data_IF_071050232561
#
_entry.id   IF_071050232561
#
_cell.length_a   1.000
_cell.length_b   1.000
_cell.length_c   1.000
_cell.angle_alpha   90.00
_cell.angle_beta   90.00
_cell.angle_gamma   90.00
#
_symmetry.space_group_name_H-M   'P 1'
#
loop_
_entity.id
_entity.type
_entity.pdbx_description
1 polymer ?
#
# COMPACT_ATOMS: atom_id res chain seq x y z
N UNK A 1 -6.72 -30.26 -6.21
CA UNK A 1 -6.05 -29.70 -6.82
C UNK A 1 -4.73 -30.04 -7.61
N UNK A 2 -3.63 -29.61 -6.28
CA UNK A 2 -2.78 -29.85 -6.67
C UNK A 2 -2.36 -31.88 -7.35
N UNK A 3 -2.82 -32.16 -7.14
CA UNK A 3 -2.76 -33.41 -7.80
C UNK A 3 -3.31 -33.49 -9.83
N UNK A 4 -4.44 -32.82 -10.03
CA UNK A 4 -4.88 -32.44 -11.71
C UNK A 4 -4.11 -31.98 -12.03
N UNK A 5 -3.04 -31.12 -11.09
CA UNK A 5 -2.20 -29.79 -11.86
C UNK A 5 -0.87 -30.86 -12.23
N UNK A 6 -0.61 -31.33 -10.97
CA UNK A 6 0.86 -32.29 -10.83
C UNK A 6 0.56 -33.82 -12.29
N UNK A 7 -0.60 -33.81 -12.74
CA UNK A 7 -0.93 -34.97 -13.42
C UNK A 7 -0.58 -34.38 -14.98
N UNK A 8 -1.39 -33.16 -14.95
CA UNK A 8 -0.85 -32.39 -16.37
C UNK A 8 0.16 -32.10 -17.02
N UNK A 9 0.55 -31.49 -16.15
CA UNK A 9 1.95 -31.25 -16.36
C UNK A 9 2.92 -32.48 -16.56
N UNK A 10 2.76 -33.08 -15.80
CA UNK A 10 3.52 -34.77 -16.11
C UNK A 10 3.28 -35.28 -17.08
N UNK A 11 2.27 -34.84 -17.66
CA UNK A 11 1.76 -35.77 -19.15
C UNK A 11 2.60 -34.63 -20.65
N UNK A 12 3.07 -33.66 -20.03
CA UNK A 12 3.67 -32.47 -21.08
C UNK A 12 5.26 -32.62 -20.65
N UNK A 13 5.25 -32.70 -19.59
CA UNK A 13 7.07 -32.57 -19.27
C UNK A 13 7.61 -33.70 -18.47
N UNK A 14 6.93 -34.44 -17.63
CA UNK A 14 7.52 -35.64 -17.35
C UNK A 14 7.74 -35.50 -15.78
N UNK A 15 8.72 -35.62 -15.32
CA UNK A 15 8.95 -35.93 -13.81
C UNK A 15 9.15 -34.13 -13.33
N UNK A 16 8.70 -33.79 -12.28
CA UNK A 16 8.85 -32.71 -12.15
C UNK A 16 9.44 -32.55 -10.74
N UNK A 17 10.27 -31.84 -10.34
CA UNK A 17 11.20 -31.94 -9.47
C UNK A 17 11.02 -30.30 -8.69
N UNK A 18 9.70 -29.61 -9.05
CA UNK A 18 9.45 -28.72 -8.34
C UNK A 18 10.47 -27.77 -7.51
N UNK A 19 11.96 -27.36 -8.46
CA UNK A 19 12.89 -26.59 -7.77
C UNK A 19 12.34 -25.06 -8.55
N UNK A 20 11.73 -24.84 -9.16
CA UNK A 20 11.76 -23.43 -9.82
C UNK A 20 11.45 -22.47 -8.77
N UNK A 21 10.72 -21.00 -9.51
CA UNK A 21 10.18 -20.17 -8.75
C UNK A 21 8.87 -20.56 -8.42
N UNK A 22 7.94 -20.06 -7.19
CA UNK A 22 6.94 -20.42 -6.58
C UNK A 22 5.74 -19.81 -7.58
N UNK A 23 4.50 -20.90 -8.09
CA UNK A 23 3.40 -20.29 -8.54
C UNK A 23 2.21 -20.62 -7.62
N UNK A 24 1.47 -19.72 -6.77
CA UNK A 24 1.05 -19.84 -5.88
C UNK A 24 -0.90 -20.10 -6.66
N UNK A 25 -1.35 -20.84 -6.89
CA UNK A 25 -2.48 -21.62 -7.41
C UNK A 25 -3.44 -21.53 -6.30
N UNK A 26 -4.27 -20.24 -6.49
CA UNK A 26 -5.69 -20.28 -6.04
C UNK A 26 -6.74 -21.24 -6.67
N UNK A 27 -8.16 -21.25 -5.48
CA UNK A 27 -9.21 -22.19 -6.13
C UNK A 27 -10.38 -21.31 -5.58
N UNK A 28 -11.34 -20.55 -6.06
CA UNK A 28 -12.51 -20.38 -5.50
C UNK A 28 -13.53 -21.04 -6.09
N UNK A 29 -14.67 -21.48 -5.42
CA UNK A 29 -15.79 -22.17 -5.35
C UNK A 29 -17.12 -21.49 -5.20
N UNK A 30 -17.71 -21.11 -6.15
CA UNK A 30 -18.79 -20.55 -6.23
C UNK A 30 -20.17 -20.98 -6.90
N UNK A 31 -21.53 -21.20 -6.42
CA UNK A 31 -22.92 -21.15 -7.65
C UNK A 31 -22.41 -22.55 -8.42
N UNK A 32 -21.31 -23.29 -8.05
CA UNK A 32 -20.83 -25.01 -8.58
C UNK A 32 -19.92 -24.31 -9.89
N UNK A 33 -19.48 -23.10 -9.78
CA UNK A 33 -18.39 -22.28 -10.53
C UNK A 33 -16.98 -22.76 -9.91
N UNK A 34 -16.15 -22.89 -10.41
CA UNK A 34 -15.06 -23.25 -9.96
C UNK A 34 -13.82 -22.12 -11.02
N UNK A 35 -12.94 -21.41 -10.08
CA UNK A 35 -11.97 -20.17 -10.19
C UNK A 35 -10.89 -20.82 -10.47
N UNK A 36 -10.18 -20.91 -11.38
CA UNK A 36 -8.48 -20.80 -10.84
C UNK A 36 -7.70 -20.18 -11.47
N UNK A 37 -6.97 -19.21 -10.55
CA UNK A 37 -6.21 -18.49 -10.50
C UNK A 37 -4.57 -18.69 -10.03
N UNK A 38 -3.74 -17.52 -10.76
CA UNK A 38 -2.65 -18.48 -10.00
C UNK A 38 -2.00 -16.35 -9.57
N UNK A 39 -1.45 -16.36 -8.34
CA UNK A 39 -1.63 -14.89 -7.55
C UNK A 39 0.09 -14.69 -8.38
N UNK A 40 0.14 -13.69 -8.61
CA UNK A 40 1.29 -13.04 -9.64
C UNK A 40 2.02 -12.09 -7.97
N UNK A 41 1.42 -11.65 -6.99
CA UNK A 41 1.81 -10.69 -5.88
C UNK A 41 2.43 -11.05 -4.54
N UNK A 42 2.22 -12.62 -4.02
CA UNK A 42 2.32 -12.54 -3.35
C UNK A 42 2.00 -11.94 -1.75
N UNK A 43 2.68 -11.54 -1.25
CA UNK A 43 2.46 -10.33 0.27
C UNK A 43 1.17 -9.98 -0.18
N UNK A 44 0.14 -9.69 0.18
CA UNK A 44 -1.07 -8.96 -0.04
C UNK A 44 -0.84 -7.27 0.08
N UNK A 45 -1.60 -6.81 -0.91
CA UNK A 45 -0.57 -5.91 -1.89
C UNK A 45 -1.15 -4.21 -0.77
N UNK A 46 -1.57 -4.39 0.40
CA UNK A 46 -2.00 -3.25 1.70
C UNK A 46 -0.39 -3.59 2.37
N UNK A 47 0.47 -4.81 1.95
CA UNK A 47 1.63 -4.60 1.91
C UNK A 47 2.97 -3.81 1.50
N UNK A 48 2.72 -2.46 1.89
CA UNK A 48 3.46 -1.29 1.03
C UNK A 48 5.03 -1.42 1.27
N UNK A 49 5.22 -2.04 2.33
CA UNK A 49 6.85 -1.96 2.83
C UNK A 49 7.46 -0.75 3.70
N UNK A 50 6.48 0.01 3.55
CA UNK A 50 6.94 1.09 4.48
C UNK A 50 6.05 0.83 6.07
N UNK A 51 5.60 -0.25 6.45
CA UNK A 51 5.15 -0.23 7.70
C UNK A 51 5.35 -1.39 8.39
N UNK A 52 6.77 -1.26 9.05
CA UNK A 52 6.80 -3.14 9.75
C UNK A 52 6.82 -3.13 11.03
N UNK A 53 6.43 -1.41 11.75
CA UNK A 53 5.95 -1.34 13.10
C UNK A 53 4.12 -1.71 13.07
N UNK A 54 3.87 -2.78 13.84
CA UNK A 54 1.94 -2.76 13.94
C UNK A 54 1.85 -1.79 15.35
N UNK A 55 1.09 -0.99 15.54
CA UNK A 55 0.31 -0.40 16.41
C UNK A 55 -1.23 -1.27 16.74
N UNK A 56 -1.99 -0.51 17.38
CA UNK A 56 -2.82 -1.23 17.88
C UNK A 56 -4.07 -1.15 16.88
N UNK A 57 -4.64 -1.69 16.21
CA UNK A 57 -5.96 -2.27 15.40
C UNK A 57 -5.57 -1.39 14.09
N UNK A 58 -4.28 -1.43 13.35
CA UNK A 58 -4.15 -0.27 12.13
C UNK A 58 -5.22 -0.22 11.15
N UNK A 59 -5.53 0.91 10.40
CA UNK A 59 -6.54 0.72 9.75
C UNK A 59 -5.25 0.21 8.33
N UNK A 60 -5.93 -0.82 7.55
CA UNK A 60 -5.19 -1.06 6.46
C UNK A 60 -5.14 -0.10 5.52
N UNK A 61 -4.02 -0.01 4.70
CA UNK A 61 -3.33 0.65 3.51
C UNK A 61 -4.14 1.13 2.09
N UNK A 62 -4.81 -0.39 1.95
CA UNK A 62 -5.99 -0.56 0.86
C UNK A 62 -7.14 0.63 1.35
N UNK A 63 -7.28 0.23 2.47
CA UNK A 63 -9.13 1.03 3.12
C UNK A 63 -8.18 2.22 3.08
N UNK A 64 -7.35 2.93 3.72
CA UNK A 64 -7.19 4.36 4.00
C UNK A 64 -6.90 5.32 2.56
N UNK A 65 -6.14 4.21 1.52
CA UNK A 65 -6.04 4.97 0.18
C UNK A 65 -8.11 5.00 0.01
N UNK A 66 -8.62 4.08 -0.43
CA UNK A 66 -9.66 3.93 -1.01
C UNK A 66 -10.86 5.47 -0.09
N UNK A 67 -10.71 5.38 0.89
CA UNK A 67 -11.34 6.78 2.00
C UNK A 67 -10.69 8.28 1.41
N UNK A 68 -9.13 8.05 0.54
CA UNK A 68 -8.45 9.53 0.29
C UNK A 68 -8.90 9.55 -1.04
N UNK A 69 -9.55 8.56 -2.01
CA UNK A 69 -9.61 8.28 -3.13
C UNK A 69 -11.05 8.81 -3.08
N UNK A 70 -11.91 8.57 -2.34
CA UNK A 70 -13.43 8.78 -2.45
C UNK A 70 -13.46 10.23 -1.61
N UNK A 71 -12.92 10.80 -1.04
CA UNK A 71 -12.71 11.91 -0.62
C UNK A 71 -12.88 12.76 -1.67
N UNK A 72 -13.24 14.30 -1.33
CA UNK A 72 -12.77 15.76 -2.19
C UNK A 72 -11.52 15.96 -2.42
N UNK A 73 -10.87 15.44 -1.34
CA UNK A 73 -8.95 15.86 -1.78
C UNK A 73 -8.80 15.75 -2.75
N UNK A 74 -7.84 16.90 -2.40
CA UNK A 74 -6.26 17.38 -3.39
C UNK A 74 -5.46 17.82 -2.97
N UNK A 75 -4.22 17.52 -3.89
CA UNK A 75 -2.55 17.56 -3.32
C UNK A 75 -2.92 19.23 -3.10
N UNK A 76 -3.74 20.07 -3.61
CA UNK A 76 -3.30 21.47 -3.29
C UNK A 76 -4.60 21.99 -2.06
N UNK A 77 -5.70 20.94 -1.50
CA UNK A 77 -6.14 21.29 -0.25
C UNK A 77 -5.65 20.77 0.71
N UNK A 78 -5.78 21.92 2.06
CA UNK A 78 -5.54 21.17 3.47
C UNK A 78 -5.83 19.63 3.75
N UNK A 79 -5.31 19.10 4.09
CA UNK A 79 -5.95 17.48 4.67
C UNK A 79 -5.48 17.46 6.17
N UNK A 80 -6.54 17.18 6.88
CA UNK A 80 -6.09 16.57 8.55
C UNK A 80 -7.04 15.52 8.99
N UNK A 81 -6.36 14.50 9.25
CA UNK A 81 -6.80 13.29 10.42
C UNK A 81 -6.46 13.71 11.77
N UNK A 82 -7.38 13.43 12.65
CA UNK A 82 -7.64 14.08 13.93
C UNK A 82 -7.12 13.25 15.02
N UNK A 83 -7.51 11.79 14.62
CA UNK A 83 -7.36 10.56 14.89
C UNK A 83 -5.88 10.01 14.42
N UNK A 84 -4.73 10.16 13.68
CA UNK A 84 -4.11 9.67 13.09
C UNK A 84 -3.31 8.24 13.44
N UNK A 85 -3.27 8.12 14.36
CA UNK A 85 -2.06 6.82 15.22
C UNK A 85 -1.34 6.29 14.31
N UNK A 86 -1.14 5.57 14.26
CA UNK A 86 0.53 5.55 13.00
C UNK A 86 0.46 6.01 11.69
N UNK A 87 -0.38 6.61 11.10
CA UNK A 87 -0.14 7.66 10.21
C UNK A 87 -0.53 6.82 9.15
N UNK A 88 -1.76 6.42 8.76
CA UNK A 88 -1.94 5.73 7.63
C UNK A 88 -3.01 6.11 6.16
N UNK A 89 -3.54 6.89 7.24
CA UNK A 89 -4.79 7.77 6.18
C UNK A 89 -3.62 8.90 5.76
N UNK A 90 -2.66 9.86 6.77
CA UNK A 90 -1.90 10.95 6.54
C UNK A 90 -0.41 10.23 5.06
N UNK A 91 -0.43 9.27 5.17
CA UNK A 91 0.82 8.53 4.23
C UNK A 91 0.14 7.89 3.27
N UNK A 92 -0.72 7.27 2.87
CA UNK A 92 -1.57 6.89 1.74
C UNK A 92 -1.71 8.09 0.84
N UNK A 93 -2.29 9.31 1.47
CA UNK A 93 -2.69 10.46 0.75
C UNK A 93 -1.32 11.09 0.67
N UNK A 94 -0.74 11.13 1.07
CA UNK A 94 0.72 12.08 0.61
C UNK A 94 1.67 11.08 -0.40
N UNK A 95 1.23 9.70 -0.23
CA UNK A 95 1.58 8.71 -1.83
C UNK A 95 0.52 9.11 -2.70
N UNK A 96 -0.28 9.40 -2.82
CA UNK A 96 -1.30 10.00 -4.05
C UNK A 96 -1.46 11.29 -3.87
N UNK A 97 -1.17 11.90 -3.46
CA UNK A 97 -1.05 13.76 -3.95
C UNK A 97 0.68 13.45 -4.60
N UNK A 98 1.72 13.22 -4.20
CA UNK A 98 3.16 12.60 -5.30
C UNK A 98 2.82 11.28 -6.14
N UNK A 99 2.06 11.30 -6.53
CA UNK A 99 1.73 9.64 -7.45
C UNK A 99 2.75 8.73 -7.21
N UNK A 100 3.21 8.46 -6.05
CA UNK A 100 4.02 7.52 -5.86
C UNK A 100 3.24 5.76 -5.75
N UNK A 101 3.86 5.34 -6.58
CA UNK A 101 3.43 3.83 -6.96
C UNK A 101 3.22 3.40 -5.97
N UNK A 102 2.30 2.48 -5.24
CA UNK A 102 2.13 1.82 -3.91
C UNK A 102 3.17 -0.20 -3.89
N UNK A 103 3.29 -0.43 -5.28
CA UNK A 103 4.42 -1.27 -5.49
C UNK A 103 5.75 -0.62 -5.45
N UNK A 104 6.39 0.49 -5.45
CA UNK A 104 7.68 0.92 -5.82
C UNK A 104 8.74 0.47 -5.04
N UNK A 105 7.92 0.31 -3.59
CA UNK A 105 9.15 -0.14 -2.56
C UNK A 105 9.13 -1.92 -1.97
N UNK A 106 8.29 -2.23 -2.52
CA UNK A 106 8.50 -3.82 -2.29
C UNK A 106 8.49 -4.35 -3.74
N UNK A 107 8.65 -6.18 -3.19
CA UNK A 107 8.61 -7.15 -4.75
C UNK A 107 7.27 -8.01 -4.52
N UNK A 108 7.41 -8.21 -5.75
CA UNK A 108 6.34 -8.88 -6.88
C UNK A 108 6.59 -10.46 -6.60
N UNK A 109 5.96 -11.66 -6.27
CA UNK A 109 6.45 -12.85 -6.64
C UNK A 109 6.44 -13.56 -8.12
N UNK A 110 5.95 -13.03 -8.90
CA UNK A 110 6.19 -12.94 -10.60
C UNK A 110 7.39 -12.28 -11.29
N UNK A 111 8.03 -11.52 -10.52
CA UNK A 111 9.94 -11.19 -10.47
C UNK A 111 10.25 -12.33 -10.35
N UNK A 112 10.04 -13.28 -10.14
CA UNK A 112 10.78 -14.18 -10.17
C UNK A 112 10.90 -15.75 -11.63
N UNK A 113 9.27 -15.20 -12.01
CA UNK A 113 8.91 -15.90 -13.01
C UNK A 113 9.97 -15.76 -14.40
N UNK A 114 10.29 -16.82 -14.82
CA UNK A 114 11.25 -17.10 -15.95
C UNK A 114 10.37 -16.24 -17.73
N UNK A 115 9.20 -16.34 -17.37
CA UNK A 115 8.65 -15.88 -18.58
C UNK A 115 9.02 -14.19 -18.67
N UNK A 116 9.14 -13.34 -17.35
CA UNK A 116 8.92 -12.05 -17.09
C UNK A 116 10.88 -11.72 -17.05
N UNK A 117 11.77 -12.87 -16.59
CA UNK A 117 13.56 -12.60 -17.11
C UNK A 117 13.74 -12.03 -17.70
N UNK A 118 13.23 -13.76 -18.92
CA UNK A 118 13.61 -13.95 -20.42
C UNK A 118 13.73 -12.49 -21.46
N UNK A 119 13.45 -11.04 -21.23
CA UNK A 119 12.73 -10.53 -22.16
C UNK A 119 14.00 -9.55 -22.27
N UNK A 120 14.08 -9.62 -23.56
CA UNK A 120 15.45 -8.42 -24.26
C UNK A 120 15.34 -7.17 -23.49
N UNK A 121 14.07 -7.05 -22.89
CA UNK A 121 14.18 -5.65 -21.82
C UNK A 121 13.22 -6.09 -20.22
N UNK A 122 14.27 -5.56 -19.12
CA UNK A 122 13.33 -6.41 -17.85
C UNK A 122 12.27 -5.39 -17.91
N UNK A 123 11.43 -6.04 -17.93
CA UNK A 123 9.83 -5.20 -17.54
C UNK A 123 9.37 -4.98 -16.57
N UNK A 124 10.43 -5.58 -15.77
CA UNK A 124 9.70 -5.07 -14.08
C UNK A 124 10.50 -3.93 -13.92
N UNK A 125 11.59 -3.70 -14.34
CA UNK A 125 13.11 -2.33 -14.04
C UNK A 125 12.10 -1.46 -15.12
N UNK A 126 11.92 -1.57 -16.10
CA UNK A 126 10.91 -0.61 -16.95
C UNK A 126 9.49 0.01 -15.93
N UNK A 127 9.10 -0.90 -16.02
CA UNK A 127 7.56 -0.31 -15.02
C UNK A 127 7.98 0.33 -13.53
N UNK A 128 9.13 0.18 -12.67
CA UNK A 128 9.65 0.40 -11.83
C UNK A 128 10.04 1.91 -12.16
N UNK A 129 10.78 2.17 -13.32
CA UNK A 129 11.68 3.48 -13.95
C UNK A 129 10.13 4.60 -14.07
N UNK A 130 9.13 3.86 -15.11
CA UNK A 130 8.17 4.24 -15.54
C UNK A 130 7.15 5.30 -14.44
N UNK A 131 7.22 4.33 -13.16
CA UNK A 131 6.43 4.57 -11.98
C UNK A 131 7.38 5.97 -11.28
N UNK A 132 8.86 5.87 -11.59
CA UNK A 132 9.57 7.24 -10.80
C UNK A 132 9.26 8.25 -11.44
N UNK A 133 9.22 8.28 -13.27
CA UNK A 133 9.14 9.49 -13.50
C UNK A 133 8.11 10.08 -13.79
N UNK A 134 7.06 9.46 -13.09
CA UNK A 134 5.58 10.25 -12.94
C UNK A 134 5.73 10.64 -11.24
N UNK A 135 6.69 10.43 -10.43
CA UNK A 135 6.57 10.68 -9.11
C UNK A 135 6.50 12.38 -9.45
N UNK A 136 5.66 13.04 -8.70
CA UNK A 136 5.41 14.84 -8.25
C UNK A 136 6.67 14.95 -7.23
N UNK A 137 7.10 16.22 -7.00
CA UNK A 137 7.80 16.78 -5.92
C UNK A 137 7.04 16.77 -4.13
N UNK A 138 7.80 17.08 -3.75
CA UNK A 138 7.09 17.35 -2.31
C UNK A 138 5.30 17.78 -2.60
N UNK A 139 4.53 18.11 -1.73
CA UNK A 139 3.44 18.59 -1.64
C UNK A 139 3.00 19.68 -1.02
N UNK A 140 2.68 20.84 -2.18
CA UNK A 140 2.82 22.44 -1.61
C UNK A 140 1.75 22.58 -0.25
N UNK A 141 0.81 22.09 -0.06
CA UNK A 141 0.42 21.39 1.01
C UNK A 141 0.56 20.54 2.19
N UNK A 142 0.78 20.57 3.22
CA UNK A 142 1.37 19.90 4.14
C UNK A 142 0.12 18.74 4.84
N UNK A 143 0.14 17.75 4.47
CA UNK A 143 -0.88 17.08 5.73
C UNK A 143 -0.85 17.13 6.64
N UNK A 144 -2.00 17.35 7.84
CA UNK A 144 -1.89 17.06 9.09
C UNK A 144 -2.31 15.97 9.53
N UNK A 145 -1.43 15.73 10.45
CA UNK A 145 -2.01 14.34 11.46
C UNK A 145 -1.66 14.89 12.39
N UNK A 146 -2.73 14.80 13.90
CA UNK A 146 -2.59 14.36 15.18
C UNK A 146 -3.35 13.54 16.37
N UNK A 147 -2.38 13.04 16.99
CA UNK A 147 -2.86 11.99 18.08
C UNK A 147 -2.57 12.55 19.45
N UNK A 148 -3.58 11.39 20.27
CA UNK A 148 -2.95 11.96 21.73
C UNK A 148 -2.04 11.81 22.34
N UNK A 149 -1.28 10.30 21.41
CA UNK A 149 -0.49 9.17 21.81
C UNK A 149 0.80 9.68 21.11
N UNK A 150 1.80 10.15 22.20
CA UNK A 150 2.98 10.28 21.26
C UNK A 150 4.05 9.09 21.03
N UNK A 151 3.40 8.06 21.44
CA UNK A 151 3.78 6.54 20.39
C UNK A 151 3.50 6.06 19.46
N UNK A 152 2.61 6.92 19.19
CA UNK A 152 1.50 6.30 17.95
C UNK A 152 2.48 7.33 16.86
N UNK A 153 2.34 8.59 17.01
CA UNK A 153 2.97 9.61 16.58
C UNK A 153 4.39 8.91 15.94
N UNK A 154 5.21 8.45 17.08
CA UNK A 154 6.77 8.29 16.59
C UNK A 154 6.56 7.15 15.98
N UNK A 155 5.57 6.22 15.84
CA UNK A 155 5.36 5.38 14.77
C UNK A 155 5.13 6.01 13.31
N UNK A 156 4.32 6.93 13.15
CA UNK A 156 3.99 7.34 12.57
C UNK A 156 4.99 8.47 11.32
N UNK A 157 5.71 9.05 12.16
CA UNK A 157 7.12 9.67 11.52
C UNK A 157 7.70 8.55 11.35
N UNK A 158 8.03 7.54 11.64
CA UNK A 158 8.90 6.17 11.16
C UNK A 158 8.29 6.23 10.06
N UNK A 159 7.09 5.68 9.91
CA UNK A 159 6.29 4.83 8.92
C UNK A 159 6.10 6.15 7.32
N UNK A 160 6.39 7.39 7.58
CA UNK A 160 6.54 8.14 6.90
C UNK A 160 7.87 8.49 6.21
N UNK A 161 8.53 8.08 7.14
CA UNK A 161 10.12 8.00 6.30
C UNK A 161 10.32 7.06 5.65
N UNK A 162 10.27 5.72 5.80
CA UNK A 162 9.69 4.85 5.45
C UNK A 162 9.14 4.59 4.12
N UNK A 163 8.11 5.37 4.06
CA UNK A 163 7.52 5.74 2.65
C UNK A 163 8.00 6.63 1.86
N UNK A 164 8.74 7.45 2.49
CA UNK A 164 9.68 8.69 1.45
C UNK A 164 8.50 9.52 1.45
N UNK A 165 7.86 10.30 2.35
CA UNK A 165 7.07 11.24 2.52
C UNK A 165 6.66 11.51 3.85
N UNK A 166 7.94 11.87 4.78
CA UNK A 166 8.21 12.54 5.68
C UNK A 166 8.03 13.97 5.65
N UNK A 167 8.28 14.43 5.13
CA UNK A 167 8.16 16.14 4.55
C UNK A 167 7.02 16.75 4.15
N UNK A 168 6.52 15.80 3.74
CA UNK A 168 5.28 16.38 3.55
C UNK A 168 4.12 16.06 4.65
N UNK A 169 4.34 15.43 5.36
CA UNK A 169 3.13 15.51 6.44
C UNK A 169 3.55 16.10 8.03
N UNK A 170 2.91 16.61 8.87
CA UNK A 170 3.20 17.56 9.73
C UNK A 170 2.52 16.62 10.95
N UNK A 171 3.14 15.88 11.72
CA UNK A 171 2.54 15.10 12.83
C UNK A 171 2.46 15.74 14.34
N UNK A 172 1.81 15.87 14.79
CA UNK A 172 1.43 16.98 15.94
C UNK A 172 0.88 15.93 17.43
N UNK A 173 1.15 16.07 18.30
CA UNK A 173 0.59 15.76 19.67
C UNK A 173 -0.47 16.32 19.80
N UNK A 174 -1.74 16.74 19.59
CA UNK A 174 -2.75 16.91 20.07
C UNK A 174 -4.33 16.33 20.25
N UNK A 175 -5.01 16.60 21.56
CA UNK A 175 -6.27 16.27 21.80
C UNK A 175 -7.37 17.00 21.02
N UNK A 176 -8.17 15.79 20.42
CA UNK A 176 -9.00 16.41 19.33
C UNK A 176 -10.35 17.28 19.63
N UNK A 177 -10.34 17.36 21.34
CA UNK A 177 -10.89 18.14 21.85
C UNK A 177 -10.50 20.02 21.77
N UNK A 178 -9.05 20.13 21.62
CA UNK A 178 -8.36 21.22 21.34
C UNK A 178 -7.90 22.16 19.92
N UNK A 179 -8.31 21.25 18.98
CA UNK A 179 -7.81 21.35 17.35
C UNK A 179 -8.65 22.43 16.87
N UNK A 180 -8.00 23.32 16.33
CA UNK A 180 -8.45 24.37 16.18
C UNK A 180 -7.61 24.68 14.39
N UNK A 181 -8.13 25.08 13.39
CA UNK A 181 -7.30 25.55 12.30
C UNK A 181 -8.44 26.99 11.68
N UNK A 182 -7.34 28.03 11.09
CA UNK A 182 -7.77 29.02 10.10
C UNK A 182 -7.53 28.76 8.62
N UNK A 183 -7.13 27.48 8.72
CA UNK A 183 -7.65 27.02 6.49
C UNK A 183 -9.06 26.63 7.00
N UNK A 184 -9.14 26.91 5.04
CA UNK A 184 -10.45 27.06 4.95
C UNK A 184 -10.36 25.78 3.60
N UNK A 185 -11.63 25.49 3.55
CA UNK A 185 -11.87 24.91 2.30
C UNK A 185 -10.84 22.98 2.41
N UNK A 186 -10.86 22.54 3.44
CA UNK A 186 -10.10 21.70 4.28
C UNK A 186 -10.36 19.85 3.72
N UNK A 187 -10.16 19.41 4.00
CA UNK A 187 -10.60 17.57 4.22
C UNK A 187 -10.37 17.26 5.58
N UNK A 188 -11.25 16.93 6.23
CA UNK A 188 -10.91 16.04 6.99
C UNK A 188 -11.14 14.43 6.84
N UNK A 189 -10.02 13.66 7.18
CA UNK A 189 -10.44 12.28 6.83
C UNK A 189 -9.48 11.19 7.93
N UNK A 190 -10.71 10.68 8.60
CA UNK A 190 -10.29 9.82 9.61
C UNK A 190 -11.00 8.74 10.11
N UNK A 191 -10.45 7.22 10.96
CA UNK A 191 -10.80 6.24 11.41
C UNK A 191 -11.03 6.36 13.07
N UNK A 192 -11.74 7.03 13.82
CA UNK A 192 -12.03 6.91 15.70
C UNK A 192 -11.75 5.82 15.99
N UNK A 193 -11.59 6.11 17.45
CA UNK A 193 -11.73 4.79 17.96
C UNK A 193 -13.32 3.88 17.87
N UNK A 194 -13.47 2.42 17.85
CA UNK A 194 -14.66 2.30 17.89
C UNK A 194 -14.74 1.76 19.97
N UNK A 195 -15.52 2.61 20.27
CA UNK A 195 -15.03 1.97 22.02
C UNK A 195 -15.95 0.84 22.19
#
# INVERSE_FOLDING_TARGET
>A
MKKAVSMRLGEAYGELPETGPRYAIEVALRDDLAMLTIDTTGDGLHKRGYRPLTGEAPLRETLAAALVMLSFWREDRPLLDPFCGTGTIPIEAAMIGRNIAPGLRRSFMAESWPQFAAAEQPLWENCRAAARSQMREGLSERIMGTDISPEALKMARFHASEAGVADDIHFQQRNFADLTSKREYGCLITNPPYG
#
